data_IF_030222792993
#
_entry.id   IF_030222792993
#
_cell.length_a   1.000
_cell.length_b   1.000
_cell.length_c   1.000
_cell.angle_alpha   90.00
_cell.angle_beta   90.00
_cell.angle_gamma   90.00
#
_symmetry.space_group_name_H-M   'P 1'
#
loop_
_entity.id
_entity.type
_entity.pdbx_description
1 polymer ?
#
# COMPACT_ATOMS: atom_id res chain seq x y z
N UNK A 1 -15.63 38.34 -18.53
CA UNK A 1 -15.49 37.36 -17.87
C UNK A 1 -14.51 36.25 -17.97
N UNK A 2 -13.03 35.72 -18.10
CA UNK A 2 -12.75 34.39 -19.09
C UNK A 2 -13.56 33.36 -18.31
N UNK A 3 -14.25 32.84 -18.77
CA UNK A 3 -14.43 31.17 -17.79
C UNK A 3 -13.18 30.67 -18.33
N UNK A 4 -12.29 30.59 -17.12
CA UNK A 4 -11.70 29.35 -17.36
C UNK A 4 -12.21 27.81 -17.26
N UNK A 5 -12.82 27.58 -18.15
CA UNK A 5 -13.26 25.71 -18.48
C UNK A 5 -11.76 25.43 -17.74
N UNK A 6 -11.52 25.01 -16.39
CA UNK A 6 -11.08 24.30 -15.82
C UNK A 6 -11.24 22.17 -16.21
N UNK A 7 -10.62 22.31 -17.63
CA UNK A 7 -10.56 20.86 -18.04
C UNK A 7 -9.97 20.59 -17.08
N UNK A 8 -11.02 19.98 -16.27
CA UNK A 8 -10.38 18.60 -15.36
C UNK A 8 -10.58 17.49 -16.39
N UNK A 9 -9.40 17.21 -16.60
CA UNK A 9 -9.00 15.23 -16.95
C UNK A 9 -9.57 14.82 -16.63
N UNK A 10 -11.05 14.34 -17.44
CA UNK A 10 -12.17 13.37 -16.99
C UNK A 10 -11.62 12.23 -16.60
N UNK A 11 -11.95 11.34 -15.72
CA UNK A 11 -11.38 9.99 -15.97
C UNK A 11 -12.10 9.87 -16.34
N UNK A 12 -12.37 8.70 -17.74
CA UNK A 12 -13.35 7.71 -18.55
C UNK A 12 -13.80 7.25 -18.10
N UNK A 13 -15.59 7.38 -17.83
CA UNK A 13 -16.58 6.38 -17.06
C UNK A 13 -16.33 5.23 -16.99
N UNK A 14 -16.07 4.62 -17.92
CA UNK A 14 -15.50 3.19 -18.15
C UNK A 14 -14.05 2.61 -17.19
N UNK A 15 -13.37 3.48 -17.08
CA UNK A 15 -12.12 3.26 -16.11
C UNK A 15 -12.52 3.82 -14.14
N UNK A 16 -13.40 4.16 -14.13
CA UNK A 16 -13.98 4.68 -13.07
C UNK A 16 -14.03 3.36 -11.66
N UNK A 17 -14.99 2.23 -12.48
CA UNK A 17 -14.90 1.05 -11.76
C UNK A 17 -13.82 0.32 -11.48
N UNK A 18 -12.64 0.54 -12.40
CA UNK A 18 -11.41 -0.33 -12.60
C UNK A 18 -10.99 0.46 -10.93
N UNK A 19 -10.80 1.46 -11.64
CA UNK A 19 -10.10 2.59 -10.12
C UNK A 19 -10.07 2.61 -9.24
N UNK A 20 -11.62 2.60 -8.71
CA UNK A 20 -12.51 1.93 -7.28
C UNK A 20 -11.99 0.76 -7.01
N UNK A 21 -12.20 -0.33 -7.52
CA UNK A 21 -11.91 -1.57 -7.29
C UNK A 21 -10.68 -1.33 -6.89
N UNK A 22 -9.71 -1.75 -7.57
CA UNK A 22 -7.97 -1.39 -7.40
C UNK A 22 -8.11 -0.13 -6.29
N UNK A 23 -8.38 0.80 -6.09
CA UNK A 23 -7.84 0.78 -4.69
C UNK A 23 -8.84 0.70 -3.72
N UNK A 24 -10.46 0.45 -3.90
CA UNK A 24 -10.25 -1.00 -2.60
C UNK A 24 -9.31 -2.13 -2.31
N UNK A 25 -9.41 -2.88 -3.43
CA UNK A 25 -8.17 -3.78 -3.46
C UNK A 25 -6.54 -4.07 -2.72
N UNK A 26 -6.00 -2.35 -2.68
CA UNK A 26 -5.01 -1.76 -2.24
C UNK A 26 -5.16 -1.69 -0.77
N UNK A 27 -6.48 -1.66 -0.33
CA UNK A 27 -6.59 -1.53 1.40
C UNK A 27 -6.79 -2.98 2.10
N UNK A 28 -7.43 -3.82 1.42
CA UNK A 28 -7.68 -5.35 1.45
C UNK A 28 -6.13 -6.17 1.67
N UNK A 29 -5.62 -5.87 0.25
CA UNK A 29 -4.42 -6.67 0.59
C UNK A 29 -3.13 -5.34 1.09
N UNK A 30 -3.55 -4.66 1.17
CA UNK A 30 -2.13 -3.86 2.43
C UNK A 30 -2.45 -4.32 3.52
N UNK A 31 -3.75 -4.65 4.17
CA UNK A 31 -4.29 -5.27 5.57
C UNK A 31 -3.71 -6.20 5.55
N UNK A 32 -4.30 -7.02 4.66
CA UNK A 32 -3.46 -8.33 4.67
C UNK A 32 -2.28 -8.63 5.30
N UNK A 33 -1.04 -8.24 4.18
CA UNK A 33 0.03 -8.03 4.30
C UNK A 33 0.70 -7.35 5.76
N UNK A 34 0.21 -6.36 6.42
CA UNK A 34 0.32 -5.59 7.32
C UNK A 34 -0.07 -6.89 8.85
N UNK A 35 -0.94 -7.64 8.16
CA UNK A 35 -1.63 -8.57 9.66
C UNK A 35 -0.91 -9.72 9.69
N UNK A 36 -0.41 -10.52 8.31
CA UNK A 36 0.48 -11.28 8.34
C UNK A 36 1.31 -11.19 8.86
N UNK A 37 2.37 -10.20 8.37
CA UNK A 37 3.53 -9.54 9.07
C UNK A 37 3.31 -9.53 10.31
N UNK A 38 2.74 -9.10 11.10
CA UNK A 38 2.12 -8.67 12.38
C UNK A 38 1.98 -10.24 12.70
N UNK A 39 1.31 -10.70 12.46
CA UNK A 39 0.73 -12.57 13.03
C UNK A 39 2.44 -12.99 13.50
N UNK A 40 3.19 -13.02 12.14
CA UNK A 40 4.02 -13.82 12.33
C UNK A 40 4.90 -13.45 13.56
N UNK A 41 5.08 -11.82 13.21
CA UNK A 41 6.16 -11.65 14.38
C UNK A 41 5.76 -11.66 15.76
N UNK A 42 4.04 -11.67 16.03
CA UNK A 42 4.03 -12.13 17.49
C UNK A 42 3.66 -13.69 18.07
N UNK A 43 4.23 -14.42 16.98
CA UNK A 43 4.30 -16.00 16.80
C UNK A 43 2.77 -16.68 16.97
N UNK A 44 1.52 -15.59 16.31
CA UNK A 44 0.09 -16.27 15.94
C UNK A 44 0.46 -16.86 14.91
N UNK A 45 1.46 -16.89 14.16
CA UNK A 45 1.37 -17.56 12.97
C UNK A 45 2.88 -17.91 12.83
N UNK A 46 2.83 -19.17 11.94
CA UNK A 46 4.51 -19.88 11.83
C UNK A 46 5.35 -18.99 10.83
N UNK A 47 6.50 -18.40 11.25
CA UNK A 47 7.47 -18.07 9.81
C UNK A 47 7.18 -18.58 8.79
N UNK A 48 7.21 -19.52 8.32
CA UNK A 48 6.88 -20.09 6.71
C UNK A 48 5.43 -19.68 6.72
N UNK A 49 4.58 -18.51 6.70
CA UNK A 49 3.89 -17.47 5.96
C UNK A 49 4.19 -16.57 6.13
N UNK A 50 5.57 -15.91 6.04
CA UNK A 50 5.71 -14.90 5.85
C UNK A 50 6.17 -14.57 4.37
N UNK A 51 5.96 -15.50 3.11
CA UNK A 51 6.29 -15.16 1.67
C UNK A 51 5.10 -15.26 1.14
N UNK A 52 3.56 -15.47 2.06
CA UNK A 52 2.32 -14.91 2.00
C UNK A 52 1.75 -13.28 2.09
N UNK A 53 2.76 -12.86 2.90
CA UNK A 53 2.44 -11.83 3.45
C UNK A 53 3.25 -10.94 2.34
N UNK A 54 4.22 -10.98 1.57
CA UNK A 54 4.83 -10.60 0.87
C UNK A 54 4.16 -10.53 -0.49
N UNK A 55 3.74 -11.79 -1.06
CA UNK A 55 3.08 -12.07 -2.25
C UNK A 55 1.24 -11.04 -2.16
N UNK A 56 1.09 -10.39 -0.96
CA UNK A 56 0.00 -9.97 -0.51
C UNK A 56 0.51 -8.23 -0.87
N UNK A 57 2.04 -8.16 -0.38
CA UNK A 57 2.23 -6.98 -0.77
C UNK A 57 2.72 -6.39 -2.34
N UNK A 58 3.33 -7.41 -3.21
CA UNK A 58 3.37 -7.01 -4.67
C UNK A 58 1.90 -7.17 -5.23
N UNK A 59 1.05 -8.03 -4.65
CA UNK A 59 -0.11 -7.63 -5.06
C UNK A 59 -1.07 -5.87 -4.84
N UNK A 60 -0.77 -6.02 -3.87
CA UNK A 60 -1.04 -4.84 -3.34
C UNK A 60 -0.98 -3.50 -4.51
N UNK A 61 0.93 -3.35 -4.36
CA UNK A 61 1.52 -2.27 -5.68
C UNK A 61 1.31 -2.83 -6.76
N UNK A 62 0.80 -3.66 -7.44
CA UNK A 62 0.00 -4.42 -8.79
C UNK A 62 -0.96 -3.35 -8.82
N UNK A 63 -2.23 -3.19 -7.64
CA UNK A 63 -3.17 -2.39 -8.02
C UNK A 63 -3.12 -1.00 -7.95
N UNK A 64 -1.96 -0.51 -6.92
CA UNK A 64 -1.27 0.90 -6.87
C UNK A 64 -0.74 1.07 -8.64
N UNK A 65 0.16 0.56 -8.51
CA UNK A 65 0.17 0.79 -10.28
C UNK A 65 -1.15 0.43 -11.52
N UNK A 66 -2.02 0.12 -10.89
CA UNK A 66 -3.13 -0.19 -11.98
C UNK A 66 -3.98 1.05 -12.04
N UNK A 67 -4.14 1.16 -10.67
CA UNK A 67 -5.08 2.27 -10.30
C UNK A 67 -4.08 3.86 -10.70
N UNK A 68 -2.69 3.95 -10.22
CA UNK A 68 -2.24 4.76 -11.26
C UNK A 68 -2.35 4.88 -12.31
N UNK A 69 -1.78 4.01 -13.44
CA UNK A 69 -1.95 4.16 -14.92
C UNK A 69 -2.91 4.63 -15.43
N UNK A 70 -4.41 4.27 -14.69
CA UNK A 70 -5.97 4.35 -14.81
C UNK A 70 -6.20 5.59 -14.93
N UNK A 71 -5.75 6.18 -14.08
CA UNK A 71 -6.06 7.85 -13.75
C UNK A 71 -5.23 8.68 -14.27
N UNK A 72 -4.53 8.10 -15.21
CA UNK A 72 -3.96 8.95 -16.07
C UNK A 72 -3.00 10.47 -15.36
N UNK A 73 -2.66 10.18 -13.96
CA UNK A 73 -2.25 10.49 -13.01
C UNK A 73 -0.57 11.55 -13.61
N UNK A 74 -0.35 12.82 -13.31
CA UNK A 74 0.79 13.22 -13.83
C UNK A 74 1.99 12.42 -12.67
N UNK A 75 3.20 12.95 -13.46
CA UNK A 75 4.10 11.90 -13.49
C UNK A 75 4.70 11.96 -11.18
N UNK A 76 4.30 13.09 -11.04
CA UNK A 76 4.04 13.29 -9.19
C UNK A 76 3.53 12.66 -8.13
N UNK A 77 2.35 12.21 -8.91
CA UNK A 77 1.75 11.17 -8.57
C UNK A 77 1.80 9.43 -8.48
N UNK A 78 2.53 9.49 -9.46
CA UNK A 78 2.85 8.14 -10.29
C UNK A 78 4.25 7.82 -8.97
N UNK A 79 5.25 8.86 -9.21
CA UNK A 79 6.23 8.97 -8.09
C UNK A 79 5.53 8.71 -6.89
N UNK A 80 4.17 9.25 -6.00
CA UNK A 80 4.29 9.18 -4.74
C UNK A 80 3.76 7.98 -4.31
N UNK A 81 2.60 7.27 -5.82
CA UNK A 81 2.47 6.04 -5.60
C UNK A 81 3.75 4.70 -5.32
N UNK A 82 4.53 5.09 -6.00
CA UNK A 82 5.69 4.33 -5.94
C UNK A 82 6.44 4.26 -4.47
N UNK A 83 6.57 5.64 -4.26
CA UNK A 83 6.55 6.32 -2.74
C UNK A 83 5.88 5.34 -1.66
N UNK A 84 4.30 5.31 -1.99
CA UNK A 84 3.84 4.83 -1.02
C UNK A 84 3.42 3.16 -0.68
N UNK A 85 3.78 2.73 -2.04
CA UNK A 85 4.34 1.08 -2.21
C UNK A 85 5.36 0.43 -1.42
N UNK A 86 6.77 1.55 -1.16
CA UNK A 86 7.69 1.21 -0.34
C UNK A 86 7.53 1.63 0.82
N UNK A 87 6.60 2.86 1.12
CA UNK A 87 6.45 2.88 2.52
C UNK A 87 5.83 1.70 3.21
N UNK A 88 4.75 1.58 2.66
CA UNK A 88 3.73 0.50 3.22
C UNK A 88 4.92 -0.95 3.38
N UNK A 89 5.95 -1.54 2.67
CA UNK A 89 6.77 -2.39 2.79
C UNK A 89 7.43 -2.15 3.83
N UNK A 90 8.42 -1.11 3.95
CA UNK A 90 9.19 -0.98 5.66
C UNK A 90 8.67 -0.28 6.49
N UNK A 91 7.19 0.09 6.71
CA UNK A 91 6.85 0.61 7.86
C UNK A 91 6.30 -0.46 8.96
N UNK A 92 5.88 -2.35 8.83
CA UNK A 92 6.07 -2.77 9.63
C UNK A 92 7.34 -3.64 10.13
N UNK A 93 8.58 -3.55 9.14
CA UNK A 93 10.06 -3.77 9.69
C UNK A 93 10.41 -2.47 10.74
N UNK A 94 10.09 -1.17 10.28
CA UNK A 94 10.57 -0.11 11.38
C UNK A 94 10.06 -0.29 12.28
N UNK A 95 8.48 -0.17 12.47
CA UNK A 95 8.06 -0.31 13.70
C UNK A 95 8.03 -1.51 14.59
N UNK A 96 8.35 -2.86 14.29
CA UNK A 96 8.62 -3.76 14.86
C UNK A 96 10.05 -3.61 15.46
N UNK A 97 11.09 -3.17 14.66
CA UNK A 97 12.53 -3.12 14.91
C UNK A 97 12.75 -1.76 16.09
N UNK A 98 12.28 -0.72 16.23
CA UNK A 98 11.53 -0.01 17.50
C UNK A 98 10.90 -0.37 18.58
N UNK A 99 10.03 -1.46 18.54
CA UNK A 99 9.54 -2.52 19.38
C UNK A 99 10.37 -3.01 20.41
N UNK A 100 11.13 -3.96 19.67
CA UNK A 100 11.90 -4.69 19.72
C UNK A 100 13.18 -3.95 20.78
N UNK A 101 13.48 -2.96 20.60
CA UNK A 101 14.52 -2.07 20.78
C UNK A 101 13.79 -1.43 22.40
N UNK A 102 12.92 -0.87 22.48
CA UNK A 102 11.94 -0.80 23.60
C UNK A 102 11.87 -1.97 24.48
N UNK A 103 11.62 -3.12 24.07
CA UNK A 103 11.54 -4.50 24.50
C UNK A 103 12.56 -5.03 25.50
N UNK A 104 13.84 -4.72 24.56
CA UNK A 104 15.03 -4.91 25.47
C UNK A 104 15.46 -3.93 26.33
N UNK A 105 15.29 -2.46 26.31
CA UNK A 105 15.61 -1.61 27.12
C UNK A 105 14.82 -1.84 28.25
N UNK A 106 13.35 -2.06 28.53
CA UNK A 106 13.01 -2.12 29.98
C UNK A 106 12.56 -3.54 30.43
N UNK A 107 13.22 -4.40 30.11
CA UNK A 107 13.23 -5.99 30.36
C UNK A 107 15.02 -5.94 31.56
N UNK A 108 15.06 -4.73 32.15
CA UNK A 108 15.84 -4.31 33.51
C UNK A 108 15.29 -3.99 34.37
#
# INVERSE_FOLDING_TARGET
>A
MVNEVLMTQDILVDDFLTIFVSSALVLVFGGFYVGIYTAVKVNMLKKWTMPFGYLFWVLTSYCLYLMGSLMHVNELTAKALVVAAIGLLLLPHAVYYMQDRVHQENEH
#
